data_IF_240909995447
#
_entry.id   IF_240909995447
#
_cell.length_a   1.000
_cell.length_b   1.000
_cell.length_c   1.000
_cell.angle_alpha   90.00
_cell.angle_beta   90.00
_cell.angle_gamma   90.00
#
_symmetry.space_group_name_H-M   'P 1'
#
loop_
_entity.id
_entity.type
_entity.pdbx_description
1 polymer ?
#
# COMPACT_ATOMS: atom_id res chain seq x y z
N UNK A 1 7.93 -2.64 1.03
CA UNK A 1 7.66 -1.75 -0.02
C UNK A 1 5.71 -2.27 0.49
N UNK A 2 4.86 -0.94 0.48
CA UNK A 2 3.53 -0.50 1.14
C UNK A 2 3.27 -0.10 -0.26
N UNK A 3 1.65 -0.35 -0.68
CA UNK A 3 1.26 -0.03 -2.06
C UNK A 3 -0.46 0.50 -1.91
N UNK A 4 -0.83 1.70 -2.85
CA UNK A 4 -2.08 1.94 -2.51
C UNK A 4 -2.72 1.80 -4.18
N UNK A 5 -4.13 1.35 -4.46
CA UNK A 5 -4.18 2.16 -6.16
C UNK A 5 -4.76 3.37 -6.34
N UNK A 6 -4.36 4.02 -7.25
CA UNK A 6 -4.69 5.17 -7.74
C UNK A 6 -6.57 5.06 -8.20
N UNK A 7 -6.98 3.94 -7.96
CA UNK A 7 -8.98 4.36 -7.66
C UNK A 7 -8.98 4.94 -6.59
N UNK A 8 -8.00 4.30 -5.47
CA UNK A 8 -8.30 4.11 -3.91
C UNK A 8 -8.05 5.46 -3.85
N UNK A 9 -6.75 5.97 -3.81
CA UNK A 9 -6.06 7.14 -3.36
C UNK A 9 -6.99 8.33 -4.31
N UNK A 10 -7.71 8.13 -5.38
CA UNK A 10 -8.36 9.17 -5.89
C UNK A 10 -9.75 9.49 -5.38
N UNK A 11 -10.58 8.37 -4.52
CA UNK A 11 -11.51 8.07 -4.40
C UNK A 11 -11.66 8.16 -2.76
N UNK A 12 -10.57 8.58 -2.21
CA UNK A 12 -9.85 9.10 -0.63
C UNK A 12 -9.40 10.46 -0.55
N UNK A 13 -9.44 10.96 -1.78
CA UNK A 13 -8.89 12.40 -2.14
C UNK A 13 -7.65 12.83 -1.67
N UNK A 14 -6.64 11.65 -1.97
CA UNK A 14 -5.09 11.92 -1.15
C UNK A 14 -4.61 12.18 -2.34
N UNK A 15 -3.66 12.87 -1.34
CA UNK A 15 -2.81 14.18 -2.08
C UNK A 15 -1.41 13.32 -2.40
N UNK A 16 -1.15 13.37 -4.31
CA UNK A 16 -0.36 12.29 -4.67
C UNK A 16 1.02 13.55 -5.38
N UNK A 17 2.10 12.80 -4.67
CA UNK A 17 3.66 13.31 -5.03
C UNK A 17 4.21 12.44 -6.15
N UNK A 18 4.46 13.44 -7.41
CA UNK A 18 5.02 12.64 -8.48
C UNK A 18 6.96 12.26 -7.92
N UNK A 19 7.11 11.19 -8.48
CA UNK A 19 8.35 10.55 -7.62
C UNK A 19 9.17 9.73 -8.88
N UNK A 20 10.70 9.46 -8.86
CA UNK A 20 11.14 9.27 -9.97
C UNK A 20 10.75 7.40 -9.84
N UNK A 21 10.07 7.52 -11.74
CA UNK A 21 9.55 6.32 -11.82
C UNK A 21 10.49 5.04 -11.64
N UNK A 22 9.74 3.75 -11.34
CA UNK A 22 10.46 2.36 -11.44
C UNK A 22 9.60 1.61 -11.97
N UNK A 23 9.95 0.59 -12.10
CA UNK A 23 9.11 -0.82 -12.54
C UNK A 23 9.00 -1.61 -11.45
N UNK A 24 7.56 -1.83 -11.23
CA UNK A 24 7.19 -3.61 -10.30
C UNK A 24 6.94 -4.39 -11.65
N UNK A 25 7.36 -5.44 -11.15
CA UNK A 25 7.22 -6.80 -11.70
C UNK A 25 6.41 -7.77 -10.91
N UNK A 26 5.44 -8.62 -11.76
CA UNK A 26 4.67 -9.38 -10.49
C UNK A 26 5.57 -10.75 -11.20
N UNK A 27 4.85 -11.84 -9.94
CA UNK A 27 6.21 -13.01 -10.42
C UNK A 27 5.53 -13.91 -11.81
N UNK A 28 4.95 -13.47 -12.11
CA UNK A 28 4.74 -13.82 -13.42
C UNK A 28 4.79 -13.33 -14.72
N UNK A 29 5.59 -12.27 -14.56
CA UNK A 29 6.17 -11.45 -15.83
C UNK A 29 7.45 -11.85 -16.21
N UNK A 30 8.45 -12.14 -16.32
CA UNK A 30 9.60 -12.34 -16.50
C UNK A 30 10.08 -11.10 -17.75
N UNK A 31 9.87 -10.40 -18.33
CA UNK A 31 10.19 -9.64 -19.20
C UNK A 31 10.22 -8.53 -19.98
N UNK A 32 8.74 -8.16 -19.66
CA UNK A 32 8.07 -6.53 -19.37
C UNK A 32 7.67 -6.48 -17.51
N UNK A 33 7.87 -5.16 -17.04
CA UNK A 33 7.42 -4.81 -15.97
C UNK A 33 5.63 -4.41 -16.12
N UNK A 34 5.07 -5.69 -15.06
CA UNK A 34 3.60 -5.39 -14.67
C UNK A 34 2.97 -3.69 -14.58
N UNK A 35 3.40 -2.92 -13.77
CA UNK A 35 3.10 -1.39 -13.40
C UNK A 35 4.45 -0.68 -13.48
N UNK A 36 4.36 0.31 -13.44
CA UNK A 36 5.47 1.54 -13.59
C UNK A 36 4.70 2.34 -12.27
N UNK A 37 5.56 2.62 -10.81
CA UNK A 37 5.10 3.01 -10.30
C UNK A 37 5.96 4.81 -10.47
N UNK A 38 5.27 5.65 -10.35
CA UNK A 38 5.51 7.05 -10.50
C UNK A 38 4.88 8.42 -9.59
N UNK A 39 4.10 7.64 -8.32
CA UNK A 39 3.53 9.00 -7.62
C UNK A 39 3.91 7.51 -6.23
N UNK A 40 3.46 8.48 -5.16
CA UNK A 40 3.63 8.62 -3.70
C UNK A 40 2.41 9.02 -3.09
N UNK A 41 1.90 9.03 -2.12
CA UNK A 41 0.70 9.65 -1.66
C UNK A 41 1.36 9.04 0.09
N UNK A 42 0.93 9.94 0.95
CA UNK A 42 0.53 9.69 2.09
C UNK A 42 -0.72 9.38 3.00
N UNK A 43 -1.09 8.18 3.99
CA UNK A 43 -2.38 8.06 4.08
C UNK A 43 -2.13 8.06 5.83
N UNK A 44 -3.29 8.65 6.74
CA UNK A 44 -3.70 7.97 7.71
C UNK A 44 -4.53 6.86 8.17
N UNK A 45 -3.76 5.84 8.83
CA UNK A 45 -4.61 4.71 8.82
C UNK A 45 -5.38 3.97 9.81
N UNK A 46 -6.32 3.70 9.73
CA UNK A 46 -7.10 3.30 11.18
C UNK A 46 -7.93 2.33 11.46
N UNK A 47 -7.42 1.12 12.13
CA UNK A 47 -7.96 -0.30 12.35
C UNK A 47 -8.34 -0.26 14.08
N UNK A 48 -9.74 -0.68 14.40
CA UNK A 48 -9.93 -0.46 15.45
C UNK A 48 -9.45 -0.88 16.61
N UNK A 49 -8.72 -1.82 17.04
CA UNK A 49 -7.77 -2.17 17.63
C UNK A 49 -6.40 -1.86 17.83
N UNK A 50 -5.97 -1.11 16.76
CA UNK A 50 -4.44 -0.41 16.51
C UNK A 50 -4.67 1.00 17.13
N UNK A 51 -3.47 1.60 16.73
CA UNK A 51 -3.27 3.11 16.77
C UNK A 51 -3.26 3.68 15.49
N UNK A 52 -3.79 4.79 15.33
CA UNK A 52 -4.01 5.27 14.01
C UNK A 52 -2.35 5.76 14.04
N UNK A 53 -2.02 5.60 12.26
CA UNK A 53 -0.84 5.99 12.04
C UNK A 53 -0.67 6.68 10.60
N UNK A 54 0.44 7.50 10.08
CA UNK A 54 0.68 7.73 8.97
C UNK A 54 1.62 6.99 8.44
N UNK A 55 1.44 6.84 7.24
CA UNK A 55 2.76 6.03 6.56
C UNK A 55 2.09 6.44 5.02
N UNK A 56 3.58 6.35 4.59
CA UNK A 56 4.22 6.38 2.89
C UNK A 56 3.60 5.11 2.27
N UNK A 57 3.04 5.94 1.12
CA UNK A 57 2.50 4.31 0.08
C UNK A 57 3.00 4.48 -0.92
N UNK A 58 3.26 3.98 -1.77
CA UNK A 58 3.95 3.50 -3.53
C UNK A 58 2.28 3.69 -4.34
N UNK A 59 1.92 4.73 -5.00
CA UNK A 59 0.52 4.51 -5.95
C UNK A 59 0.82 3.84 -7.11
N UNK A 60 0.02 2.32 -6.75
CA UNK A 60 -0.26 1.72 -8.55
C UNK A 60 -0.93 1.73 -9.88
N UNK A 61 -1.37 2.25 -10.20
CA UNK A 61 -1.96 2.20 -11.56
C UNK A 61 -1.90 1.10 -11.86
N UNK A 62 -3.04 0.22 -11.28
CA UNK A 62 -3.24 -1.60 -11.75
C UNK A 62 -5.11 -0.85 -11.64
N UNK A 63 -5.30 -0.82 -13.02
CA UNK A 63 -7.18 -1.37 -13.18
C UNK A 63 -7.47 -2.38 -12.83
N UNK A 64 -8.37 -1.98 -11.52
CA UNK A 64 -9.32 -3.00 -10.83
C UNK A 64 -8.93 -3.68 -9.98
N UNK A 65 -8.16 -3.37 -9.28
CA UNK A 65 -7.60 -3.24 -8.16
C UNK A 65 -7.52 -1.73 -7.16
N UNK A 66 -8.73 -2.02 -6.13
CA UNK A 66 -9.15 -0.93 -5.22
C UNK A 66 -8.75 -1.55 -3.79
N UNK A 67 -7.74 -1.69 -3.68
CA UNK A 67 -7.05 -1.75 -2.06
C UNK A 67 -5.66 -1.99 -1.96
N UNK A 68 -5.56 -1.24 -1.03
CA UNK A 68 -4.36 -1.17 -0.36
C UNK A 68 -3.14 -2.41 0.35
N UNK A 69 -2.19 -2.67 0.11
CA UNK A 69 -1.17 -3.56 0.37
C UNK A 69 -0.16 -2.85 0.99
N UNK A 70 -0.34 -3.42 2.97
CA UNK A 70 1.12 -3.05 4.00
C UNK A 70 1.99 -4.11 3.30
N UNK A 71 2.91 -3.37 3.24
CA UNK A 71 4.57 -4.50 2.83
C UNK A 71 4.84 -5.27 4.70
N UNK A 72 5.57 -5.93 3.87
CA UNK A 72 6.79 -6.71 5.30
C UNK A 72 7.33 -5.69 6.24
N UNK A 73 7.72 -3.80 5.94
CA UNK A 73 8.03 -3.18 6.78
C UNK A 73 7.08 -2.50 8.13
N UNK A 74 5.89 -2.61 7.24
CA UNK A 74 4.77 -2.54 8.48
C UNK A 74 4.93 -3.40 9.66
N UNK A 75 4.81 -4.90 9.15
CA UNK A 75 5.29 -5.99 10.22
C UNK A 75 6.28 -5.38 11.24
N UNK A 76 7.62 -5.47 10.67
CA UNK A 76 9.04 -4.88 11.20
C UNK A 76 8.95 -3.56 12.48
N UNK A 77 7.95 -2.55 11.33
CA UNK A 77 8.22 -1.49 12.19
C UNK A 77 7.14 -1.88 13.67
N UNK A 78 5.95 -1.99 13.64
CA UNK A 78 5.06 -2.24 14.73
C UNK A 78 5.16 -3.43 15.41
N UNK A 79 5.35 -4.53 14.60
CA UNK A 79 5.72 -6.10 15.64
C UNK A 79 4.53 -6.60 15.99
N UNK A 80 3.41 -6.06 15.18
CA UNK A 80 1.72 -6.38 15.26
C UNK A 80 0.84 -7.71 16.21
N UNK A 81 0.70 -8.32 16.88
CA UNK A 81 0.11 -9.65 16.76
C UNK A 81 -1.64 -9.46 15.73
N UNK A 82 -1.13 -10.29 14.50
CA UNK A 82 -1.78 -10.86 13.54
C UNK A 82 -2.74 -11.98 13.77
N UNK A 83 -4.10 -11.64 14.10
CA UNK A 83 -4.87 -12.77 14.12
C UNK A 83 -5.69 -12.89 12.82
N UNK A 84 -5.08 -14.27 12.07
CA UNK A 84 -5.42 -14.39 10.47
C UNK A 84 -6.48 -14.90 10.77
N UNK A 85 -7.10 -15.61 11.80
CA UNK A 85 -8.44 -16.58 11.65
C UNK A 85 -9.64 -15.16 12.03
N UNK A 86 -9.69 -14.25 12.43
CA UNK A 86 -10.17 -13.44 12.76
C UNK A 86 -10.13 -11.68 12.00
N UNK A 87 -9.11 -12.20 11.71
CA UNK A 87 -9.07 -10.87 10.37
C UNK A 87 -8.36 -9.54 11.90
N UNK A 88 -8.27 -9.61 12.16
CA UNK A 88 -7.31 -8.60 13.10
C UNK A 88 -6.39 -8.49 13.57
N UNK A 89 -5.64 -6.92 13.57
CA UNK A 89 -4.37 -6.17 13.73
C UNK A 89 -4.42 -5.71 15.39
N UNK A 90 -3.48 -6.34 16.09
CA UNK A 90 -3.75 -5.56 17.78
C UNK A 90 -1.87 -5.45 18.04
N UNK A 91 -1.63 -4.97 18.74
CA UNK A 91 -0.58 -4.22 19.50
C UNK A 91 -0.23 -5.50 20.54
#
# INVERSE_FOLDING_TARGET
>A
MTFISLELAKHQSLPLTDINSFPVYLVNSFKEPSFWVSKKTNWNFHFSNFPSFEWDLMVLDAPGMDNTILGHEFLVYWNPDVDWQEGVINL
#
